data_IF_878056941560
#
_entry.id   IF_878056941560
#
_cell.length_a   1.000
_cell.length_b   1.000
_cell.length_c   1.000
_cell.angle_alpha   90.00
_cell.angle_beta   90.00
_cell.angle_gamma   90.00
#
_symmetry.space_group_name_H-M   'P 1'
#
loop_
_entity.id
_entity.type
_entity.pdbx_description
1 polymer ?
#
# COMPACT_ATOMS: atom_id res chain seq x y z
N UNK A 1 -12.63 0.48 10.42
CA UNK A 1 -13.09 1.03 8.90
C UNK A 1 -11.78 1.72 8.22
N UNK A 2 -11.20 0.94 7.50
CA UNK A 2 -9.94 1.47 6.62
C UNK A 2 -10.13 2.86 5.95
N UNK A 3 -9.14 3.36 6.87
CA UNK A 3 -9.42 5.19 6.33
C UNK A 3 -8.45 5.05 4.91
N UNK A 4 -8.76 4.99 3.95
CA UNK A 4 -8.30 4.61 2.63
C UNK A 4 -8.13 6.15 2.03
N UNK A 5 -7.28 6.59 1.46
CA UNK A 5 -7.52 8.10 1.15
C UNK A 5 -7.48 7.65 -0.57
N UNK A 6 -7.76 9.26 -0.99
CA UNK A 6 -7.57 8.92 -2.91
C UNK A 6 -8.51 8.42 -3.88
N UNK A 7 -8.14 7.89 -4.70
CA UNK A 7 -8.86 6.64 -5.91
C UNK A 7 -9.19 5.64 -4.79
N UNK A 8 -8.70 5.25 -4.02
CA UNK A 8 -8.78 3.54 -3.65
C UNK A 8 -9.97 4.22 -2.26
N UNK A 9 -10.90 4.98 -2.14
CA UNK A 9 -12.23 5.24 -1.56
C UNK A 9 -13.28 4.83 -2.33
N UNK A 10 -13.24 4.93 -3.90
CA UNK A 10 -13.51 4.85 -4.63
C UNK A 10 -13.96 3.23 -5.60
N UNK A 11 -13.21 2.25 -4.80
CA UNK A 11 -13.33 1.16 -5.17
C UNK A 11 -14.37 0.23 -4.33
N UNK A 12 -15.24 -0.78 -5.66
CA UNK A 12 -15.72 -1.67 -4.51
C UNK A 12 -14.66 -2.39 -3.78
N UNK A 13 -15.59 -2.90 -2.50
CA UNK A 13 -15.36 -3.56 -1.63
C UNK A 13 -14.59 -4.92 -1.67
N UNK A 14 -14.97 -5.55 -2.78
CA UNK A 14 -14.63 -6.64 -2.93
C UNK A 14 -12.82 -6.40 -3.67
N UNK A 15 -12.61 -5.01 -4.36
CA UNK A 15 -11.62 -4.98 -5.17
C UNK A 15 -10.72 -4.58 -4.23
N UNK A 16 -10.99 -3.84 -2.94
CA UNK A 16 -10.45 -3.44 -1.63
C UNK A 16 -9.74 -4.43 -1.17
N UNK A 17 -10.51 -5.62 -0.69
CA UNK A 17 -9.98 -6.81 -0.08
C UNK A 17 -8.78 -7.58 -1.20
N UNK A 18 -9.42 -8.14 -1.78
CA UNK A 18 -8.26 -9.03 -2.86
C UNK A 18 -7.04 -7.96 -2.61
N UNK A 19 -7.56 -6.68 -3.22
CA UNK A 19 -6.42 -5.93 -3.89
C UNK A 19 -5.28 -5.62 -1.90
N UNK A 20 -5.77 -5.50 -1.31
CA UNK A 20 -5.06 -5.52 0.36
C UNK A 20 -4.56 -6.97 0.67
N UNK A 21 -5.51 -7.43 0.75
CA UNK A 21 -4.60 -9.38 0.82
C UNK A 21 -3.78 -9.60 -0.16
N UNK A 22 -3.52 -9.42 -1.22
CA UNK A 22 -2.35 -9.65 -2.56
C UNK A 22 -1.30 -8.34 -1.68
N UNK A 23 -1.46 -7.68 -1.23
CA UNK A 23 -0.63 -6.46 -1.21
C UNK A 23 0.45 -7.42 0.09
N UNK A 24 -0.20 -7.28 0.63
CA UNK A 24 0.16 -7.97 2.49
C UNK A 24 0.67 -9.11 2.07
N UNK A 25 0.38 -10.37 1.00
CA UNK A 25 0.76 -11.12 0.74
C UNK A 25 2.37 -11.13 -0.16
N UNK A 26 1.93 -10.42 -0.69
CA UNK A 26 3.53 -9.81 -1.65
C UNK A 26 4.32 -8.89 -0.87
N UNK A 27 3.69 -8.53 0.19
CA UNK A 27 4.88 -7.74 1.23
C UNK A 27 5.36 -8.89 1.79
N UNK A 28 4.32 -9.26 2.18
CA UNK A 28 5.25 -10.80 3.18
C UNK A 28 6.04 -12.27 3.28
N UNK A 29 5.71 -12.36 1.12
CA UNK A 29 6.84 -13.14 0.53
C UNK A 29 8.15 -12.32 0.45
N UNK A 30 8.21 -11.31 0.04
CA UNK A 30 9.14 -10.41 -0.59
C UNK A 30 9.76 -10.03 0.55
N UNK A 31 9.01 -9.20 1.25
CA UNK A 31 9.50 -8.60 2.83
C UNK A 31 10.58 -8.81 3.72
N UNK A 32 10.84 -10.28 3.70
CA UNK A 32 12.17 -10.57 3.71
C UNK A 32 13.33 -10.21 2.94
N UNK A 33 13.11 -9.30 1.83
CA UNK A 33 14.39 -8.67 1.01
C UNK A 33 14.13 -7.39 1.69
N UNK A 34 15.54 -6.60 1.54
CA UNK A 34 15.83 -5.10 2.07
C UNK A 34 14.95 -4.30 0.64
N UNK A 35 14.86 -5.07 -0.45
CA UNK A 35 14.34 -3.51 -1.34
C UNK A 35 13.11 -4.96 -2.11
N UNK A 36 12.45 -4.06 -1.62
CA UNK A 36 10.81 -4.56 -2.84
C UNK A 36 11.06 -3.82 -3.48
N UNK A 37 10.41 -4.68 -5.01
CA UNK A 37 10.46 -4.45 -6.34
C UNK A 37 8.62 -4.38 -6.47
N UNK A 38 8.09 -3.45 -6.60
CA UNK A 38 6.72 -2.92 -6.44
C UNK A 38 6.60 -2.61 -8.40
N UNK A 39 6.23 -3.27 -9.03
CA UNK A 39 5.87 -3.17 -10.30
C UNK A 39 5.14 -2.00 -10.80
N UNK A 40 5.55 -1.06 -11.39
CA UNK A 40 5.11 0.50 -11.82
C UNK A 40 3.73 0.49 -12.37
N UNK A 41 3.00 -0.61 -13.18
CA UNK A 41 1.95 -0.53 -13.66
C UNK A 41 0.70 -0.95 -12.25
N UNK A 42 1.25 -1.52 -11.86
CA UNK A 42 -0.11 -2.28 -10.52
C UNK A 42 -0.22 -0.79 -10.11
N UNK A 43 -1.87 -0.99 -10.30
CA UNK A 43 -2.51 0.37 -9.21
C UNK A 43 -2.37 0.26 -7.97
N UNK A 44 -1.20 -0.10 -6.98
CA UNK A 44 -1.41 0.51 -5.81
C UNK A 44 0.35 0.82 -5.54
N UNK A 45 0.97 0.73 -6.55
CA UNK A 45 2.66 1.25 -6.49
C UNK A 45 2.33 2.84 -5.95
N UNK A 46 1.72 3.73 -7.01
CA UNK A 46 1.53 4.75 -6.60
C UNK A 46 0.71 4.97 -5.17
N UNK A 47 -0.01 4.25 -4.76
CA UNK A 47 -0.57 4.36 -3.53
C UNK A 47 0.44 4.36 -2.50
N UNK A 48 1.25 3.07 -2.45
CA UNK A 48 2.23 2.34 -1.38
C UNK A 48 3.20 3.74 -1.22
N UNK A 49 3.49 3.90 -2.48
CA UNK A 49 4.93 4.72 -2.63
C UNK A 49 4.46 6.05 -2.30
N UNK A 50 3.62 7.07 -2.86
CA UNK A 50 3.05 8.27 -1.78
C UNK A 50 2.75 7.85 0.17
N UNK A 51 1.92 6.59 0.47
CA UNK A 51 1.78 6.77 1.54
C UNK A 51 3.17 6.49 2.14
N UNK A 52 3.94 6.01 1.72
CA UNK A 52 5.55 5.62 2.78
C UNK A 52 6.26 7.05 2.56
N UNK A 53 6.03 8.05 1.61
CA UNK A 53 6.60 9.21 1.11
C UNK A 53 5.95 10.22 2.71
N UNK A 54 4.93 9.98 3.15
CA UNK A 54 4.11 10.73 3.77
C UNK A 54 4.15 10.14 5.37
N UNK A 55 4.75 8.91 5.45
CA UNK A 55 4.77 8.29 6.74
C UNK A 55 6.42 8.02 7.18
N UNK A 56 7.19 8.59 6.02
CA UNK A 56 8.53 9.36 6.45
C UNK A 56 8.58 11.27 6.34
N UNK A 57 7.16 11.41 6.21
CA UNK A 57 6.88 12.77 6.83
C UNK A 57 6.20 13.03 8.13
N UNK A 58 6.09 11.80 8.26
CA UNK A 58 5.49 12.16 9.93
C UNK A 58 6.55 12.16 11.43
N UNK A 59 6.50 13.56 12.37
CA UNK A 59 7.05 13.52 13.26
C UNK A 59 7.06 12.53 13.72
N UNK A 60 7.93 12.14 14.39
CA UNK A 60 8.14 10.62 16.02
C UNK A 60 7.42 11.15 16.72
N UNK A 61 6.17 9.93 17.60
CA UNK A 61 5.43 10.56 18.22
C UNK A 61 6.10 10.84 19.13
N UNK A 62 5.73 12.04 19.87
CA UNK A 62 5.88 11.96 21.63
C UNK A 62 5.76 10.89 22.46
#
# INVERSE_FOLDING_TARGET
MLALSGKARLWAPCRLRLCLFTAAGQLVTTGRRRILRLVRHWPWTGHITADLERLTQLPAPD
#
